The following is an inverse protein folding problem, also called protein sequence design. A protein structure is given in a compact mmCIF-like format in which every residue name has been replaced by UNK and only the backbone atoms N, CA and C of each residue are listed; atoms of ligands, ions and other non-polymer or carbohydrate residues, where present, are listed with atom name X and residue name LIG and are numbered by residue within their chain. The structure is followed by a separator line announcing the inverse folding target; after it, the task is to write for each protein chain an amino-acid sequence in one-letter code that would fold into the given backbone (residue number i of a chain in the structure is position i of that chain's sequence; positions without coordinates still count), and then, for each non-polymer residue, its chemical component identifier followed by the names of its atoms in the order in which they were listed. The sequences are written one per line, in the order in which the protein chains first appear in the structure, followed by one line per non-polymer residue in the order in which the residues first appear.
data_IF_091346210331
#
_entry.id   IF_091346210331
#
_cell.length_a   1.000
_cell.length_b   1.000
_cell.length_c   1.000
_cell.angle_alpha   90.00
_cell.angle_beta   90.00
_cell.angle_gamma   90.00
#
_symmetry.space_group_name_H-M   'P 1'
#
loop_
_entity.id
_entity.type
_entity.pdbx_description
1 polymer ?
#
# COMPACT_ATOMS: atom_id res chain seq x y z
N UNK A 1 1.28 12.99 -15.41
CA UNK A 1 1.13 12.40 -14.22
C UNK A 1 0.51 11.64 -14.41
N UNK A 2 1.19 9.71 -14.52
CA UNK A 2 0.18 8.60 -15.02
C UNK A 2 -0.12 8.16 -13.38
N UNK A 3 -1.44 8.01 -13.86
CA UNK A 3 -2.73 7.93 -12.55
C UNK A 3 -2.03 5.91 -11.71
N UNK A 4 -1.31 5.77 -10.40
CA UNK A 4 -0.81 4.97 -10.18
C UNK A 4 -2.01 4.39 -9.34
N UNK A 5 -2.81 3.37 -10.07
CA UNK A 5 -3.43 2.21 -10.26
C UNK A 5 -3.22 1.17 -9.12
N UNK A 6 -2.81 1.11 -7.81
CA UNK A 6 -2.51 -0.03 -6.81
C UNK A 6 -3.89 -0.83 -6.97
N UNK A 7 -3.94 -2.00 -7.03
CA UNK A 7 -4.94 -2.88 -6.87
C UNK A 7 -4.72 -4.24 -5.74
N UNK A 8 -4.58 -3.01 -4.55
CA UNK A 8 -4.28 -4.46 -3.16
C UNK A 8 -5.16 -5.38 -2.62
N UNK A 9 -6.24 -5.28 -3.47
CA UNK A 9 -7.07 -5.99 -3.37
C UNK A 9 -6.63 -7.77 -3.81
N UNK A 10 -6.45 -8.82 -3.59
CA UNK A 10 -6.35 -10.09 -3.95
C UNK A 10 -7.28 -11.10 -3.65
N UNK A 11 -7.99 -11.73 -4.22
CA UNK A 11 -8.95 -12.57 -3.73
C UNK A 11 -9.80 -12.36 -3.07
N UNK A 12 -9.80 -12.40 -1.92
CA UNK A 12 -11.27 -12.35 -0.80
C UNK A 12 -10.62 -10.82 -0.10
N UNK A 13 -9.28 -10.50 -0.19
CA UNK A 13 -8.78 -9.62 0.99
C UNK A 13 -8.66 -8.37 -0.22
N UNK A 14 -9.09 -7.02 0.71
CA UNK A 14 -9.16 -6.06 0.27
C UNK A 14 -8.47 -4.93 1.29
N UNK A 15 -7.17 -4.62 1.26
CA UNK A 15 -6.84 -3.83 2.52
C UNK A 15 -6.80 -2.93 2.62
N UNK A 16 -7.41 -2.03 3.56
CA UNK A 16 -7.40 -0.29 3.10
C UNK A 16 -6.28 0.09 3.89
N UNK A 17 -6.09 1.40 2.74
CA UNK A 17 -4.91 2.36 2.75
C UNK A 17 -5.24 3.52 3.58
N UNK A 18 -4.80 3.78 4.36
CA UNK A 18 -4.98 5.35 5.11
C UNK A 18 -3.40 5.85 5.09
N UNK A 19 -3.92 7.38 4.43
CA UNK A 19 -2.48 8.32 4.52
C UNK A 19 -2.70 9.34 5.75
N UNK A 20 -2.02 9.53 6.50
CA UNK A 20 -1.91 10.33 7.68
C UNK A 20 -0.53 11.26 6.93
N UNK A 21 -1.14 12.62 6.54
CA UNK A 21 -0.33 13.54 6.44
C UNK A 21 0.73 14.41 7.75
N UNK A 22 0.26 14.39 8.46
CA UNK A 22 0.42 14.91 9.87
C UNK A 22 1.38 14.32 10.36
N UNK A 23 1.16 13.19 10.71
CA UNK A 23 2.22 11.94 11.03
C UNK A 23 3.07 11.52 9.97
N UNK A 24 2.77 11.68 8.73
CA UNK A 24 3.73 11.35 7.41
C UNK A 24 3.77 9.89 7.37
N UNK A 25 2.77 9.24 7.70
CA UNK A 25 2.50 7.93 7.91
C UNK A 25 1.65 7.37 6.87
N UNK A 26 1.59 5.96 6.23
CA UNK A 26 0.85 5.30 5.42
C UNK A 26 0.18 3.96 6.13
N UNK A 27 -0.69 3.68 6.75
CA UNK A 27 -1.68 2.55 7.25
C UNK A 27 -2.10 1.52 6.20
N UNK A 28 -1.43 0.34 6.27
CA UNK A 28 -2.28 -0.55 5.37
C UNK A 28 -2.62 -1.69 6.34
N UNK A 29 -4.48 -2.33 6.53
CA UNK A 29 -5.28 -2.46 7.22
C UNK A 29 -5.63 -3.18 6.29
N UNK A 30 -6.02 -4.91 6.92
CA UNK A 30 -6.20 -6.17 6.14
C UNK A 30 -7.92 -6.46 6.83
N UNK A 31 -8.63 -7.32 6.32
CA UNK A 31 -10.11 -7.54 6.59
C UNK A 31 -10.15 -8.51 7.53
N UNK A 32 -9.12 -8.86 8.33
CA UNK A 32 -8.81 -9.87 9.77
C UNK A 32 -8.29 -8.97 10.82
N UNK A 33 -7.90 -7.34 11.02
CA UNK A 33 -7.88 -7.00 11.57
C UNK A 33 -5.90 -6.87 11.96
N UNK A 34 -5.32 -7.42 10.62
CA UNK A 34 -3.90 -7.04 10.81
C UNK A 34 -3.55 -5.64 10.29
N UNK A 35 -2.29 -5.43 11.12
CA UNK A 35 -2.06 -3.43 10.76
C UNK A 35 -0.23 -3.59 10.34
N UNK A 36 -0.10 -2.99 9.37
CA UNK A 36 1.14 -2.10 8.85
C UNK A 36 1.65 -0.59 9.35
N UNK A 37 1.95 -0.32 9.72
CA UNK A 37 2.49 1.45 9.49
C UNK A 37 3.62 1.31 8.83
N UNK A 38 3.86 2.38 7.54
CA UNK A 38 4.61 2.71 7.39
C UNK A 38 5.28 3.91 6.78
N UNK A 39 6.11 4.75 6.67
CA UNK A 39 6.35 6.07 6.30
C UNK A 39 6.23 6.14 4.96
N UNK A 40 5.86 6.79 4.68
CA UNK A 40 5.64 7.23 3.11
C UNK A 40 6.59 7.44 2.26
N UNK A 41 8.22 7.13 2.85
CA UNK A 41 9.46 6.76 1.83
C UNK A 41 9.35 4.61 1.86
N UNK A 42 9.19 4.39 2.65
CA UNK A 42 8.80 2.59 2.73
C UNK A 42 7.79 2.54 1.50
N UNK A 43 6.38 3.30 1.65
CA UNK A 43 5.30 3.00 0.81
C UNK A 43 5.73 3.25 -0.62
N UNK A 44 6.85 4.43 -1.09
CA UNK A 44 7.02 4.28 -1.53
C UNK A 44 8.07 3.09 -2.35
N UNK A 45 8.92 3.30 -1.68
CA UNK A 45 10.17 1.61 -2.06
C UNK A 45 9.32 0.39 -2.35
N UNK A 46 8.24 0.14 -1.67
CA UNK A 46 7.11 -0.90 -1.53
C UNK A 46 6.77 -0.91 -3.22
N UNK A 47 5.73 0.51 -3.55
CA UNK A 47 5.21 0.80 -4.76
C UNK A 47 6.11 0.59 -5.87
N UNK A 48 7.28 1.00 -5.80
CA UNK A 48 8.64 0.94 -7.02
C UNK A 48 8.38 -0.41 -7.23
N UNK A 49 8.90 -1.13 -6.15
CA UNK A 49 8.83 -2.63 -6.33
C UNK A 49 8.09 -3.12 -6.91
N UNK A 50 6.64 -2.97 -6.61
CA UNK A 50 5.65 -3.72 -7.49
C UNK A 50 5.56 -2.92 -8.69
N UNK A 51 5.73 -1.85 -9.31
CA UNK A 51 5.96 -1.45 -10.69
C UNK A 51 6.61 -2.21 -11.04
N UNK A 52 7.73 -2.53 -10.69
CA UNK A 52 8.82 -3.05 -11.53
C UNK A 52 8.71 -4.54 -11.84
N UNK A 53 7.76 -5.31 -10.64
CA UNK A 53 7.64 -6.94 -10.70
C UNK A 53 6.17 -6.91 -11.72
N UNK A 54 5.22 -5.96 -11.96
CA UNK A 54 4.17 -6.46 -12.61
C UNK A 54 3.20 -6.87 -11.27
N UNK A 55 3.23 -6.48 -10.42
CA UNK A 55 2.47 -6.91 -9.59
C UNK A 55 2.36 -8.38 -8.91
N UNK A 56 3.92 -9.51 -9.92
CA UNK A 56 3.99 -10.78 -9.28
C UNK A 56 5.20 -10.95 -8.08
N UNK A 57 4.39 -11.23 -7.10
CA UNK A 57 4.50 -11.50 -5.55
C UNK A 57 5.00 -12.98 -5.47
#
# INVERSE_FOLDING_TARGET
MEEIKLTLCQKKCCPAIEINKDTNTVIIKDDFGGKVTLTINEFKILLDHYLDNKGEW
#
